data_IF_300970118570
#
_entry.id   IF_300970118570
#
_cell.length_a   1.000
_cell.length_b   1.000
_cell.length_c   1.000
_cell.angle_alpha   90.00
_cell.angle_beta   90.00
_cell.angle_gamma   90.00
#
_symmetry.space_group_name_H-M   'P 1'
#
loop_
_entity.id
_entity.type
_entity.pdbx_description
1 polymer ?
#
# COMPACT_ATOMS: atom_id res chain seq x y z
N UNK A 1 19.28 -44.03 29.26
CA UNK A 1 19.94 -44.33 27.91
C UNK A 1 18.63 -43.76 26.72
N UNK A 2 18.72 -42.27 26.38
CA UNK A 2 17.31 -42.08 25.73
C UNK A 2 18.16 -42.42 24.37
N UNK A 3 16.70 -42.89 23.35
CA UNK A 3 17.46 -43.05 21.98
C UNK A 3 17.05 -42.46 21.33
N UNK A 4 17.93 -41.51 20.94
CA UNK A 4 17.82 -40.08 20.32
C UNK A 4 17.46 -40.31 18.85
N UNK A 5 16.13 -41.09 17.82
CA UNK A 5 15.84 -41.49 16.70
C UNK A 5 16.09 -39.95 15.81
N UNK A 6 16.74 -40.24 14.49
CA UNK A 6 17.61 -39.44 14.00
C UNK A 6 16.23 -39.19 12.78
N UNK A 7 16.52 -37.84 12.84
CA UNK A 7 15.51 -37.04 11.68
C UNK A 7 14.64 -38.32 10.44
N UNK A 8 13.59 -38.48 9.95
CA UNK A 8 13.86 -38.92 8.76
C UNK A 8 14.35 -38.57 7.95
N UNK A 9 14.80 -37.67 7.54
CA UNK A 9 15.29 -36.76 6.62
C UNK A 9 17.22 -36.24 6.85
N UNK A 10 17.47 -36.06 5.93
CA UNK A 10 18.88 -35.54 6.51
C UNK A 10 18.93 -34.09 6.17
N UNK A 11 19.82 -33.34 6.96
CA UNK A 11 19.47 -31.83 7.07
C UNK A 11 20.21 -31.58 5.56
N UNK A 12 20.66 -32.00 4.54
CA UNK A 12 20.98 -31.70 3.64
C UNK A 12 19.78 -31.93 2.74
N UNK A 13 18.85 -32.57 2.71
CA UNK A 13 17.27 -33.23 2.27
C UNK A 13 16.30 -31.82 2.36
N UNK A 14 16.18 -31.51 4.06
CA UNK A 14 15.76 -30.43 4.13
C UNK A 14 15.68 -29.22 4.18
N UNK A 15 17.30 -28.95 4.16
CA UNK A 15 17.37 -27.31 3.56
C UNK A 15 17.74 -27.36 1.77
N UNK A 16 17.69 -28.36 0.88
CA UNK A 16 17.36 -28.13 -0.63
C UNK A 16 16.12 -28.38 -0.80
N UNK A 17 15.26 -29.03 -0.17
CA UNK A 17 14.00 -28.59 -0.15
C UNK A 17 13.14 -27.52 0.23
N UNK A 18 13.83 -26.88 0.92
CA UNK A 18 13.70 -25.21 1.82
C UNK A 18 13.97 -24.60 0.79
N UNK A 19 15.03 -24.76 0.28
CA UNK A 19 15.80 -23.61 -0.79
C UNK A 19 14.89 -23.73 -2.32
N UNK A 20 14.47 -24.80 -2.83
CA UNK A 20 14.04 -24.55 -4.12
C UNK A 20 12.41 -24.14 -3.92
N UNK A 21 11.97 -24.81 -2.91
CA UNK A 21 10.53 -23.75 -2.56
C UNK A 21 10.61 -22.24 -2.37
N UNK A 22 11.51 -21.97 -1.64
CA UNK A 22 11.86 -20.36 -2.12
C UNK A 22 12.80 -19.92 -3.26
N UNK A 23 13.37 -20.15 -3.93
CA UNK A 23 13.50 -20.25 -5.05
C UNK A 23 12.17 -20.47 -5.81
N UNK A 24 11.35 -21.13 -5.48
CA UNK A 24 10.32 -21.24 -6.78
C UNK A 24 9.46 -19.66 -6.40
N UNK A 25 9.35 -19.86 -4.90
CA UNK A 25 8.38 -18.90 -4.36
C UNK A 25 8.80 -16.88 -5.13
N UNK A 26 10.14 -17.14 -5.12
CA UNK A 26 10.90 -15.81 -4.94
C UNK A 26 10.64 -15.92 -7.18
N UNK A 27 10.51 -16.56 -7.43
CA UNK A 27 10.09 -16.86 -9.36
C UNK A 27 9.15 -16.11 -9.89
N UNK A 28 8.19 -16.51 -8.95
CA UNK A 28 6.35 -16.41 -8.85
C UNK A 28 5.99 -14.84 -8.52
N UNK A 29 6.71 -14.88 -7.51
CA UNK A 29 6.93 -13.66 -6.63
C UNK A 29 7.76 -12.62 -6.27
N UNK A 30 8.24 -12.13 -7.21
CA UNK A 30 9.77 -11.42 -7.31
C UNK A 30 9.57 -9.68 -6.02
N UNK A 31 11.05 -9.82 -5.78
CA UNK A 31 10.60 -8.42 -4.90
C UNK A 31 10.35 -7.47 -5.42
N UNK A 32 9.63 -6.32 -4.47
CA UNK A 32 8.96 -4.89 -5.47
C UNK A 32 10.08 -4.27 -6.26
N UNK A 33 9.61 -4.18 -6.78
CA UNK A 33 10.76 -3.29 -8.11
C UNK A 33 9.57 -1.66 -8.43
N UNK A 34 10.59 -0.72 -8.47
CA UNK A 34 10.26 0.63 -8.74
C UNK A 34 8.47 0.76 -9.62
N UNK A 35 8.27 -0.44 -10.27
CA UNK A 35 7.22 -0.81 -10.61
C UNK A 35 6.13 -1.11 -10.35
N UNK A 36 6.13 -2.33 -9.02
CA UNK A 36 5.12 -2.62 -8.74
C UNK A 36 4.21 -2.33 -8.31
N UNK A 37 4.27 -1.41 -7.59
CA UNK A 37 3.32 -0.53 -7.21
C UNK A 37 2.85 0.58 -8.04
N UNK A 38 3.34 0.47 -9.28
CA UNK A 38 2.27 1.53 -10.50
C UNK A 38 2.12 0.48 -11.91
N UNK A 39 1.85 -1.04 -11.12
CA UNK A 39 1.48 -1.96 -12.59
C UNK A 39 0.26 -2.69 -12.10
N UNK A 40 -0.61 -2.57 -13.29
CA UNK A 40 -1.91 -3.72 -13.33
C UNK A 40 -1.98 -4.67 -14.32
N UNK A 41 -2.00 -5.93 -13.98
CA UNK A 41 -2.12 -7.10 -14.63
C UNK A 41 -3.54 -7.27 -15.30
N UNK A 42 -3.70 -7.15 -16.54
CA UNK A 42 -4.90 -7.09 -17.05
C UNK A 42 -5.29 -8.74 -17.81
N UNK A 43 -6.34 -8.99 -17.00
CA UNK A 43 -6.95 -10.61 -17.50
C UNK A 43 -8.07 -10.41 -18.30
N UNK A 44 -8.20 -11.34 -19.59
CA UNK A 44 -9.64 -11.13 -20.41
C UNK A 44 -9.73 -10.03 -20.87
N UNK A 45 -9.35 -9.22 -21.64
CA UNK A 45 -9.46 -8.05 -22.41
C UNK A 45 -9.87 -6.53 -21.97
N UNK A 46 -10.13 -6.89 -20.80
CA UNK A 46 -10.68 -5.69 -19.83
C UNK A 46 -9.94 -4.37 -19.41
N UNK A 47 -9.34 -4.11 -20.66
CA UNK A 47 -8.28 -2.50 -20.87
C UNK A 47 -8.98 -1.85 -20.03
N UNK A 48 -10.10 -1.23 -20.19
CA UNK A 48 -10.82 0.09 -19.99
C UNK A 48 -10.88 -0.09 -18.01
N UNK A 49 -11.06 -1.35 -17.49
CA UNK A 49 -10.96 -1.74 -16.01
C UNK A 49 -9.63 -1.32 -15.49
N UNK A 50 -8.54 -2.15 -16.21
CA UNK A 50 -7.17 -2.03 -15.59
C UNK A 50 -7.05 -0.13 -15.74
N UNK A 51 -7.22 0.30 -16.81
CA UNK A 51 -6.88 1.37 -16.60
C UNK A 51 -7.70 2.29 -15.47
N UNK A 52 -8.90 2.15 -14.90
CA UNK A 52 -9.21 2.65 -13.96
C UNK A 52 -8.72 1.91 -12.38
N UNK A 53 -8.29 0.96 -12.43
CA UNK A 53 -7.66 0.36 -11.36
C UNK A 53 -6.36 1.12 -11.04
N UNK A 54 -5.57 1.48 -12.03
CA UNK A 54 -4.03 2.19 -12.39
C UNK A 54 -4.77 3.72 -12.13
N UNK A 55 -5.47 4.24 -12.17
CA UNK A 55 -5.52 5.17 -12.01
C UNK A 55 -6.14 5.24 -10.49
N UNK A 56 -6.73 4.40 -10.14
CA UNK A 56 -7.40 4.43 -8.75
C UNK A 56 -5.74 4.67 -7.81
N UNK A 57 -5.29 3.83 -8.15
CA UNK A 57 -3.30 2.99 -6.91
C UNK A 57 -2.46 4.25 -7.16
N UNK A 58 -2.43 4.94 -8.48
CA UNK A 58 -1.74 6.51 -8.70
C UNK A 58 -2.33 7.42 -7.93
N UNK A 59 -3.47 7.85 -7.59
CA UNK A 59 -3.99 8.57 -7.14
C UNK A 59 -3.74 8.57 -5.33
N UNK A 60 -3.88 6.96 -4.90
CA UNK A 60 -3.57 6.58 -3.46
C UNK A 60 -2.03 6.93 -3.22
N UNK A 61 -1.41 6.59 -4.02
CA UNK A 61 -0.20 6.67 -3.90
C UNK A 61 0.56 8.08 -3.95
N UNK A 62 -0.46 8.85 -4.46
CA UNK A 62 -0.11 10.44 -4.89
C UNK A 62 0.93 10.84 -5.87
N UNK A 63 1.26 10.00 -6.89
CA UNK A 63 2.37 9.97 -7.81
C UNK A 63 1.87 11.39 -8.66
N UNK A 64 0.93 11.62 -9.11
CA UNK A 64 0.65 12.76 -9.64
C UNK A 64 0.86 14.63 -9.17
N UNK A 65 0.66 14.08 -7.59
CA UNK A 65 0.53 15.52 -7.06
C UNK A 65 2.13 15.74 -6.59
N UNK A 66 2.80 14.68 -6.31
CA UNK A 66 4.55 14.85 -6.27
C UNK A 66 5.20 15.40 -7.45
N UNK A 67 4.93 14.61 -8.60
CA UNK A 67 5.23 15.08 -9.76
C UNK A 67 5.13 16.50 -10.23
N UNK A 68 3.96 16.70 -10.02
CA UNK A 68 3.45 18.53 -10.65
C UNK A 68 4.27 19.29 -8.97
N UNK A 69 4.62 18.56 -8.06
CA UNK A 69 5.06 19.64 -6.98
C UNK A 69 6.97 19.60 -7.29
N UNK A 70 7.27 18.61 -8.05
CA UNK A 70 8.24 18.26 -8.11
C UNK A 70 8.95 19.29 -9.86
N UNK A 71 7.85 19.26 -10.82
CA UNK A 71 8.54 20.13 -11.47
C UNK A 71 8.79 21.44 -11.23
N UNK A 72 8.85 21.81 -10.25
CA UNK A 72 9.75 23.58 -9.69
C UNK A 72 10.19 23.19 -8.19
N UNK A 73 11.54 23.80 -7.94
CA UNK A 73 12.28 23.55 -6.30
C UNK A 73 10.78 24.49 -5.28
N UNK A 74 10.95 23.86 -4.77
CA UNK A 74 10.04 24.32 -3.27
C UNK A 74 10.89 24.87 -2.17
N UNK A 75 11.27 25.84 -1.52
CA UNK A 75 11.90 26.08 -0.89
C UNK A 75 11.39 25.51 0.55
N UNK A 76 12.26 24.76 0.90
CA UNK A 76 12.21 24.66 2.60
C UNK A 76 11.06 24.91 3.65
N UNK A 77 11.41 26.25 3.83
CA UNK A 77 10.49 26.97 4.74
C UNK A 77 9.25 27.22 4.30
N UNK A 78 8.45 27.59 2.66
CA UNK A 78 7.59 27.44 2.42
C UNK A 78 7.16 26.00 2.24
N UNK A 79 7.76 24.86 2.03
CA UNK A 79 7.23 23.58 2.04
C UNK A 79 6.57 23.01 3.40
N UNK A 80 7.34 23.47 4.45
CA UNK A 80 6.64 23.41 5.93
C UNK A 80 5.52 24.32 6.14
N UNK A 81 5.45 25.57 5.96
CA UNK A 81 4.08 26.11 5.94
C UNK A 81 3.49 25.57 5.26
N UNK A 82 3.54 24.93 4.04
CA UNK A 82 2.48 24.30 3.29
C UNK A 82 1.72 23.06 3.85
N UNK A 83 3.14 22.00 4.36
CA UNK A 83 2.51 21.15 5.05
C UNK A 83 2.20 21.54 6.48
N UNK A 84 2.02 21.92 6.88
CA UNK A 84 1.20 22.50 8.13
C UNK A 84 0.09 22.79 7.85
N UNK A 85 -0.01 23.93 6.95
CA UNK A 85 -1.89 24.12 6.42
C UNK A 85 -2.23 23.15 6.05
N UNK A 86 -1.62 22.22 4.94
CA UNK A 86 -2.79 21.14 4.82
C UNK A 86 -2.97 20.09 5.49
N UNK A 87 -2.17 19.65 6.57
CA UNK A 87 -2.25 18.83 8.17
C UNK A 87 -3.48 19.83 8.60
N UNK A 88 -3.48 20.56 9.00
CA UNK A 88 -4.75 21.36 10.02
C UNK A 88 -5.60 21.04 9.14
N UNK A 89 -5.94 21.57 7.98
CA UNK A 89 -7.01 21.36 7.06
C UNK A 89 -7.91 20.07 7.18
N UNK A 90 -7.03 19.00 7.03
CA UNK A 90 -7.19 17.88 6.92
C UNK A 90 -7.93 17.07 8.26
N UNK A 91 -7.37 17.59 9.54
CA UNK A 91 -7.37 17.69 10.84
C UNK A 91 -8.99 17.91 11.30
N UNK A 92 -8.91 19.26 10.44
CA UNK A 92 -10.59 20.22 10.68
C UNK A 92 -11.42 19.72 10.03
N UNK A 93 -11.24 18.99 8.94
CA UNK A 93 -12.42 18.87 8.12
C UNK A 93 -12.56 16.94 8.73
N UNK A 94 -11.54 16.34 9.36
CA UNK A 94 -12.01 15.16 9.97
C UNK A 94 -13.11 15.11 11.26
N UNK A 95 -12.68 16.15 11.96
CA UNK A 95 -13.05 16.82 13.05
C UNK A 95 -14.92 17.48 13.15
N UNK A 96 -14.97 18.10 11.96
CA UNK A 96 -16.04 18.28 11.38
C UNK A 96 -17.07 17.10 10.63
N UNK A 97 -16.81 16.56 10.43
CA UNK A 97 -17.23 15.29 9.89
C UNK A 97 -17.22 14.56 10.75
N UNK A 98 -17.06 14.05 12.14
CA UNK A 98 -17.41 13.14 13.04
C UNK A 98 -18.26 14.15 13.68
N UNK A 99 -18.46 15.10 14.09
CA UNK A 99 -19.52 16.27 14.64
C UNK A 99 -20.89 15.81 13.52
N UNK A 100 -20.63 16.37 12.49
CA UNK A 100 -21.63 16.36 11.40
C UNK A 100 -22.04 14.75 11.50
N UNK A 101 -21.49 13.66 11.50
CA UNK A 101 -22.32 12.01 11.79
C UNK A 101 -22.51 11.85 13.16
N UNK A 102 -22.32 12.89 14.52
CA UNK A 102 -22.90 12.79 15.71
C UNK A 102 -23.96 13.59 15.53
N UNK A 103 -24.91 14.50 15.00
CA UNK A 103 -25.65 15.11 14.64
C UNK A 103 -26.39 14.18 14.04
N UNK A 104 -26.34 14.08 12.76
CA UNK A 104 -27.14 12.48 11.86
C UNK A 104 -27.60 11.56 12.66
N UNK A 105 -26.64 11.09 13.70
CA UNK A 105 -26.94 9.90 14.53
C UNK A 105 -28.23 10.00 15.82
N UNK A 106 -28.23 11.76 16.13
CA UNK A 106 -28.96 12.40 16.88
C UNK A 106 -30.20 12.68 16.64
N UNK A 107 -30.32 12.88 15.54
CA UNK A 107 -31.85 13.13 14.46
C UNK A 107 -32.15 11.59 14.36
N UNK A 108 -31.34 11.01 14.04
CA UNK A 108 -31.98 9.56 13.61
C UNK A 108 -32.62 8.36 15.01
N UNK A 109 -32.08 9.17 15.95
CA UNK A 109 -33.02 8.53 17.04
C UNK A 109 -34.45 9.39 17.52
N UNK A 110 -34.36 10.09 16.74
CA UNK A 110 -35.54 10.99 16.98
C UNK A 110 -36.14 11.90 18.33
N UNK A 111 -34.48 13.04 18.45
CA UNK A 111 -34.55 14.29 18.86
C UNK A 111 -35.10 15.30 17.47
#
# INVERSE_FOLDING_TARGET
MDQTIPPKRSAEEIWLSRSTLALTEAKNHPPANAYSGRSVKINGGKLAEGYRVLDTILGRNKVRVQLRRAERHEKKGVKRRRLSSERWRKRFAHEVRKKVELVIKIRNRGA
#
